data_IF_420306341985
#
_entry.id   IF_420306341985
#
_cell.length_a   1.000
_cell.length_b   1.000
_cell.length_c   1.000
_cell.angle_alpha   90.00
_cell.angle_beta   90.00
_cell.angle_gamma   90.00
#
_symmetry.space_group_name_H-M   'P 1'
#
loop_
_entity.id
_entity.type
_entity.pdbx_description
1 polymer ?
#
# COMPACT_ATOMS: atom_id res chain seq x y z
N UNK A 1 5.89 7.42 1.04
CA UNK A 1 5.74 6.35 1.55
C UNK A 1 5.16 5.58 2.38
N UNK A 2 4.87 6.19 3.82
CA UNK A 2 4.04 6.21 4.87
C UNK A 2 2.80 6.40 4.16
N UNK A 3 2.57 7.46 3.54
CA UNK A 3 0.95 7.84 3.27
C UNK A 3 0.91 6.29 2.52
N UNK A 4 1.53 5.53 1.48
CA UNK A 4 0.99 4.58 0.35
C UNK A 4 1.03 3.73 1.64
N UNK A 5 1.63 3.30 2.29
CA UNK A 5 1.78 2.16 3.17
C UNK A 5 0.27 2.44 4.18
N UNK A 6 0.43 3.19 4.67
CA UNK A 6 -1.47 3.68 5.24
C UNK A 6 -2.26 3.08 4.67
N UNK A 7 -2.13 3.64 3.01
CA UNK A 7 -3.34 3.07 2.64
C UNK A 7 -3.34 1.87 2.27
N UNK A 8 -2.52 0.92 1.70
CA UNK A 8 -2.68 -0.23 1.66
C UNK A 8 -2.82 -1.22 2.98
N UNK A 9 -2.43 -0.35 4.13
CA UNK A 9 -3.02 -1.10 5.23
C UNK A 9 -4.87 -0.75 5.61
N UNK A 10 -5.08 0.23 5.25
CA UNK A 10 -6.49 -0.03 5.18
C UNK A 10 -7.29 -0.36 4.55
N UNK A 11 -6.95 -0.41 2.75
CA UNK A 11 -7.31 -1.48 1.90
C UNK A 11 -7.29 -3.10 2.51
N UNK A 12 -6.16 -3.68 3.02
CA UNK A 12 -6.21 -4.82 4.03
C UNK A 12 -6.65 -4.84 4.62
N UNK A 13 -6.92 -4.08 5.52
CA UNK A 13 -7.81 -3.97 7.10
C UNK A 13 -9.64 -4.12 6.78
N UNK A 14 -9.90 -3.32 5.76
CA UNK A 14 -11.27 -3.29 5.32
C UNK A 14 -11.32 -4.63 4.49
N UNK A 15 -10.58 -5.10 3.53
CA UNK A 15 -10.88 -6.76 2.84
C UNK A 15 -11.03 -7.43 3.88
N UNK A 16 -9.57 -7.69 5.11
CA UNK A 16 -9.94 -8.69 6.31
C UNK A 16 -11.20 -8.80 7.26
N UNK A 17 -11.89 -7.54 7.63
CA UNK A 17 -12.84 -7.45 8.88
C UNK A 17 -14.12 -6.41 8.25
N UNK A 18 -14.53 -6.06 7.07
CA UNK A 18 -15.23 -5.59 6.74
C UNK A 18 -15.72 -4.43 7.53
N UNK A 19 -14.84 -3.70 7.98
CA UNK A 19 -15.18 -2.72 9.34
C UNK A 19 -14.52 -1.45 8.81
N UNK A 20 -15.23 -0.53 8.88
CA UNK A 20 -15.16 1.03 8.80
C UNK A 20 -14.35 1.90 9.91
N UNK A 21 -14.95 1.30 10.87
CA UNK A 21 -14.63 2.55 11.99
C UNK A 21 -12.61 2.47 12.70
N UNK A 22 -12.16 1.76 12.28
CA UNK A 22 -10.25 1.59 12.15
C UNK A 22 -9.71 2.57 10.55
N UNK A 23 -10.37 2.63 10.16
CA UNK A 23 -9.57 3.37 8.77
C UNK A 23 -9.20 4.81 8.69
N UNK A 24 -7.78 4.94 8.49
CA UNK A 24 -7.65 6.07 8.38
C UNK A 24 -7.76 7.19 7.53
N UNK A 25 -7.92 6.49 6.67
CA UNK A 25 -8.89 7.21 5.29
C UNK A 25 -10.05 7.06 5.18
N UNK A 26 -10.91 7.45 6.62
CA UNK A 26 -12.58 7.57 6.34
C UNK A 26 -13.25 8.40 5.58
N UNK A 27 -13.13 9.37 4.62
CA UNK A 27 -13.42 10.08 3.75
C UNK A 27 -13.03 8.98 2.31
N UNK A 28 -12.35 8.35 2.33
CA UNK A 28 -12.33 7.49 0.99
C UNK A 28 -12.69 5.98 1.08
N UNK A 29 -13.53 5.75 1.90
CA UNK A 29 -14.06 4.38 2.26
C UNK A 29 -14.73 3.87 0.99
N UNK A 30 -15.37 4.14 -0.04
CA UNK A 30 -15.49 3.93 -1.40
C UNK A 30 -14.76 4.11 -2.11
N UNK A 31 -13.18 4.20 -2.30
CA UNK A 31 -12.20 3.78 -2.83
C UNK A 31 -11.69 2.45 -2.11
N UNK A 32 -11.26 3.30 -0.78
CA UNK A 32 -10.76 1.40 -0.02
C UNK A 32 -11.62 0.00 -0.62
N UNK A 33 -13.39 -0.08 -0.49
CA UNK A 33 -13.69 -0.68 -0.63
C UNK A 33 -13.38 -1.22 -2.16
N UNK A 34 -13.34 -0.49 -3.47
CA UNK A 34 -13.48 -0.87 -4.75
C UNK A 34 -12.13 -1.57 -5.06
N UNK A 35 -10.80 -1.20 -4.42
CA UNK A 35 -9.65 -1.71 -4.50
C UNK A 35 -9.55 -2.99 -3.50
N UNK A 36 -10.32 -3.54 -2.48
CA UNK A 36 -9.99 -3.98 -1.86
C UNK A 36 -10.92 -5.45 -2.04
N UNK A 37 -11.96 -5.02 -3.37
CA UNK A 37 -12.40 -5.94 -4.21
C UNK A 37 -11.69 -6.94 -5.03
N UNK A 38 -10.88 -5.70 -5.71
CA UNK A 38 -10.58 -6.07 -7.03
C UNK A 38 -8.49 -6.73 -6.74
N UNK A 39 -8.28 -6.10 -5.75
CA UNK A 39 -6.72 -6.14 -5.30
C UNK A 39 -6.85 -8.23 -4.15
N UNK A 40 -5.82 -9.13 -4.75
CA UNK A 40 -5.69 -10.09 -3.74
C UNK A 40 -4.85 -9.26 -2.53
N UNK A 41 -4.94 -10.85 -1.20
CA UNK A 41 -4.30 -10.41 -0.44
C UNK A 41 -3.01 -10.48 -0.29
N UNK A 42 -2.78 -11.30 -1.34
CA UNK A 42 -1.20 -11.16 -1.71
C UNK A 42 -0.18 -9.89 -2.47
N UNK A 43 -1.16 -9.23 -3.69
CA UNK A 43 -0.90 -8.44 -4.46
C UNK A 43 -0.79 -7.22 -3.14
N UNK A 44 -1.99 -7.22 -2.02
CA UNK A 44 -1.53 -6.05 -1.14
C UNK A 44 -0.23 -6.11 -0.68
N UNK A 45 -0.31 -7.62 0.19
CA UNK A 45 1.47 -8.08 0.43
C UNK A 45 2.16 -7.35 0.17
N UNK A 46 2.63 -7.67 -1.14
CA UNK A 46 3.58 -7.57 -2.72
C UNK A 46 4.33 -6.08 -2.21
N UNK A 47 2.94 -5.31 -2.32
CA UNK A 47 3.27 -3.52 -2.59
C UNK A 47 3.85 -3.39 -0.80
N UNK A 48 3.38 -3.73 -0.15
CA UNK A 48 3.54 -2.81 1.36
C UNK A 48 5.13 -3.27 1.60
N UNK A 49 5.45 -4.97 1.26
CA UNK A 49 6.94 -5.74 1.30
C UNK A 49 7.50 -4.75 0.47
N UNK A 50 7.65 -3.91 -0.88
CA UNK A 50 8.12 -3.52 -1.79
C UNK A 50 8.57 -1.57 -1.02
N UNK A 51 7.44 -1.51 -0.45
CA UNK A 51 7.49 0.10 -0.02
C UNK A 51 8.30 0.13 1.28
N UNK A 52 8.51 -1.17 1.77
CA UNK A 52 9.63 -1.54 3.02
C UNK A 52 10.92 -1.21 2.33
N UNK A 53 11.07 -2.41 1.34
CA UNK A 53 12.37 -2.38 0.28
C UNK A 53 13.02 -0.90 0.14
N UNK A 54 11.95 -0.19 -0.24
CA UNK A 54 12.28 1.12 -0.65
C UNK A 54 12.93 2.06 0.15
N UNK A 55 12.13 1.83 1.46
CA UNK A 55 12.21 2.51 2.42
C UNK A 55 13.63 2.16 2.83
N UNK A 56 14.49 1.30 2.83
CA UNK A 56 15.41 0.72 2.86
C UNK A 56 16.69 0.86 2.29
N UNK A 57 15.92 1.06 0.68
CA UNK A 57 17.11 1.60 -0.24
C UNK A 57 17.29 3.05 0.04
N UNK A 58 16.19 3.37 0.21
CA UNK A 58 16.48 5.68 0.44
C UNK A 58 17.37 5.51 1.48
N UNK A 59 16.99 5.02 2.45
CA UNK A 59 18.25 5.24 3.47
C UNK A 59 19.97 4.56 3.21
N UNK A 60 19.62 3.99 2.39
CA UNK A 60 21.79 3.51 1.97
C UNK A 60 21.76 4.69 0.63
N UNK A 61 20.76 5.67 0.50
CA UNK A 61 21.31 6.72 -0.76
C UNK A 61 21.53 6.21 -2.20
N UNK A 62 20.33 5.25 -1.91
CA UNK A 62 20.13 4.57 -3.35
C UNK A 62 19.41 5.82 -4.07
N UNK A 63 19.30 5.97 -5.49
CA UNK A 63 18.96 6.65 -6.58
C UNK A 63 17.46 6.97 -6.53
N UNK A 64 16.58 7.60 -6.03
CA UNK A 64 15.24 8.00 -5.52
C UNK A 64 14.74 7.74 -6.55
N UNK A 65 14.68 8.19 -7.99
CA UNK A 65 13.56 7.39 -9.24
C UNK A 65 13.84 5.98 -9.71
N UNK A 66 14.80 5.81 -9.32
CA UNK A 66 15.33 3.67 -9.34
C UNK A 66 14.49 3.81 -8.35
N UNK A 67 14.06 3.90 -7.01
CA UNK A 67 13.47 3.01 -6.42
C UNK A 67 11.99 3.29 -6.34
N UNK A 68 11.58 4.29 -6.56
CA UNK A 68 9.67 4.56 -6.82
C UNK A 68 9.74 4.24 -8.04
N UNK A 69 10.27 3.78 -9.30
CA UNK A 69 10.47 3.14 -10.48
C UNK A 69 10.27 1.39 -9.88
N UNK A 70 11.07 0.93 -9.37
CA UNK A 70 10.85 -0.26 -8.39
C UNK A 70 8.81 -0.61 -8.33
N UNK A 71 9.25 0.23 -7.34
CA UNK A 71 7.65 0.42 -6.25
C UNK A 71 6.60 0.28 -7.45
N UNK A 72 6.14 1.36 -8.71
CA UNK A 72 5.36 1.41 -9.32
C UNK A 72 5.47 0.27 -9.84
N UNK A 73 6.42 -0.82 -10.16
CA UNK A 73 6.13 -1.95 -10.88
C UNK A 73 5.57 -2.98 -10.35
N UNK A 74 6.04 -2.88 -8.66
CA UNK A 74 5.09 -4.03 -7.58
C UNK A 74 3.69 -3.27 -7.91
N UNK A 75 3.31 -2.33 -8.39
CA UNK A 75 1.80 -2.17 -8.17
C UNK A 75 1.02 -2.82 -9.10
N UNK A 76 1.72 -3.22 -10.88
CA UNK A 76 1.20 -3.48 -11.77
C UNK A 76 0.76 -4.62 -11.74
#
# INVERSE_FOLDING_TARGET
LDLMAMWFRDVLLFKSTNDTNYLIFSDEISLIKSQAQIMSYEGIQDILNSIDKVRIRLKANVNFDLCIELLIMAMK
#
